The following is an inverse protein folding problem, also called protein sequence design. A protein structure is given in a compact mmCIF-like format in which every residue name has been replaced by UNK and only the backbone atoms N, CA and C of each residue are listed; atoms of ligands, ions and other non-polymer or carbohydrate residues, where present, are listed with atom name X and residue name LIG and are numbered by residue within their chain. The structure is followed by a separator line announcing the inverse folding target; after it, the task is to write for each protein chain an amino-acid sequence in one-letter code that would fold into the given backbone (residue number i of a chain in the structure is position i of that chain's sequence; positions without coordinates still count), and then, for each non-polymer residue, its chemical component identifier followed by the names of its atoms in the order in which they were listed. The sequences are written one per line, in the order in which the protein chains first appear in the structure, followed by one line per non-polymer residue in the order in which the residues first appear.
data_IF_955801945224
#
_entry.id   IF_955801945224
#
_cell.length_a   1.000
_cell.length_b   1.000
_cell.length_c   1.000
_cell.angle_alpha   90.00
_cell.angle_beta   90.00
_cell.angle_gamma   90.00
#
_symmetry.space_group_name_H-M   'P 1'
#
loop_
_entity.id
_entity.type
_entity.pdbx_description
1 polymer ?
#
# COMPACT_ATOMS: atom_id res chain seq x y z
N UNK A 1 -16.96 -42.12 23.71
CA UNK A 1 -17.03 -40.61 23.04
C UNK A 1 -16.44 -39.71 24.82
N UNK A 2 -15.48 -39.08 23.87
CA UNK A 2 -14.91 -38.26 25.66
C UNK A 2 -16.05 -37.03 25.46
N UNK A 3 -16.80 -37.21 26.69
CA UNK A 3 -17.70 -35.71 27.05
C UNK A 3 -16.39 -34.11 27.40
N UNK A 4 -16.34 -33.49 26.79
CA UNK A 4 -15.58 -32.27 26.74
C UNK A 4 -16.93 -31.21 27.13
N UNK A 5 -16.16 -30.66 28.35
CA UNK A 5 -17.14 -29.42 28.92
C UNK A 5 -17.07 -28.05 28.15
N UNK A 6 -18.39 -27.51 28.42
CA UNK A 6 -18.22 -26.40 27.57
C UNK A 6 -17.48 -25.17 27.78
N UNK A 7 -16.63 -25.00 28.76
CA UNK A 7 -15.53 -24.28 28.59
C UNK A 7 -15.06 -24.49 27.55
N UNK A 8 -14.18 -26.23 27.44
CA UNK A 8 -12.86 -26.33 26.86
C UNK A 8 -13.93 -26.11 25.34
N UNK A 9 -14.85 -26.42 24.69
CA UNK A 9 -15.43 -26.00 23.56
C UNK A 9 -15.38 -24.68 23.06
N UNK A 10 -15.45 -23.80 24.15
CA UNK A 10 -15.66 -22.26 23.91
C UNK A 10 -14.37 -21.85 23.61
N UNK A 11 -13.50 -22.35 24.44
CA UNK A 11 -12.12 -22.16 24.93
C UNK A 11 -11.25 -22.35 22.87
N UNK A 12 -11.82 -23.80 22.32
CA UNK A 12 -11.37 -24.53 21.19
C UNK A 12 -11.81 -23.47 19.96
N UNK A 13 -13.24 -22.74 20.49
CA UNK A 13 -13.92 -22.09 18.86
C UNK A 13 -12.90 -20.30 19.12
N UNK A 14 -12.92 -20.19 19.99
CA UNK A 14 -12.23 -18.52 20.64
C UNK A 14 -10.79 -18.94 19.96
N UNK A 15 -9.54 -20.26 19.82
CA UNK A 15 -8.41 -19.83 19.19
C UNK A 15 -8.68 -20.57 17.51
N UNK A 16 -9.79 -21.10 17.20
CA UNK A 16 -10.40 -21.19 15.77
C UNK A 16 -10.32 -20.23 14.77
N UNK A 17 -11.01 -18.86 15.84
CA UNK A 17 -11.45 -17.63 15.32
C UNK A 17 -10.58 -16.68 15.68
N UNK A 18 -9.49 -16.83 16.44
CA UNK A 18 -7.88 -16.29 16.18
C UNK A 18 -7.39 -16.68 15.11
N UNK A 19 -7.23 -17.87 14.56
CA UNK A 19 -6.18 -18.19 14.31
C UNK A 19 -6.92 -17.95 12.24
N UNK A 20 -8.49 -18.04 12.45
CA UNK A 20 -8.65 -17.77 11.47
C UNK A 20 -8.73 -16.40 11.09
N UNK A 21 -8.89 -15.36 11.94
CA UNK A 21 -8.82 -13.93 11.55
C UNK A 21 -7.01 -13.30 11.66
N UNK A 22 -6.14 -14.04 12.06
CA UNK A 22 -4.73 -13.67 11.97
C UNK A 22 -4.13 -14.20 10.24
N UNK A 23 -5.10 -15.65 9.62
CA UNK A 23 -4.66 -15.68 8.29
C UNK A 23 -5.36 -14.96 7.31
N UNK A 24 -6.34 -14.32 7.74
CA UNK A 24 -7.30 -13.50 7.02
C UNK A 24 -6.60 -12.12 6.79
N UNK A 25 -5.98 -11.56 8.03
CA UNK A 25 -5.11 -10.19 8.29
C UNK A 25 -3.45 -10.64 7.46
N UNK A 26 -3.23 -11.63 7.84
CA UNK A 26 -1.92 -11.72 6.99
C UNK A 26 -2.43 -11.90 5.84
N UNK A 27 -3.22 -12.36 4.78
CA UNK A 27 -3.48 -12.31 3.10
C UNK A 27 -4.01 -11.17 2.85
N UNK A 28 -4.67 -10.53 3.72
CA UNK A 28 -5.06 -9.15 3.45
C UNK A 28 -3.40 -8.11 3.29
N UNK A 29 -2.73 -8.62 4.66
CA UNK A 29 -1.36 -7.48 4.21
C UNK A 29 -0.62 -8.61 2.98
N UNK A 30 -0.44 -9.45 2.79
CA UNK A 30 0.41 -10.22 1.58
C UNK A 30 0.04 -9.39 0.59
N UNK A 31 -1.38 -8.87 0.05
CA UNK A 31 -2.05 -8.63 -0.95
C UNK A 31 -1.98 -7.02 -0.99
N UNK A 32 -2.09 -6.32 0.28
CA UNK A 32 -1.21 -4.59 -0.14
C UNK A 32 -0.16 -4.76 -0.21
N UNK A 33 0.57 -5.71 0.73
CA UNK A 33 2.09 -5.33 -0.04
C UNK A 33 2.57 -5.53 -1.09
N UNK A 34 2.01 -6.40 -2.16
CA UNK A 34 1.92 -6.62 -3.27
C UNK A 34 1.47 -5.61 -4.01
N UNK A 35 0.49 -5.01 -3.86
CA UNK A 35 0.06 -3.78 -4.34
C UNK A 35 1.62 -2.72 -4.49
N UNK A 36 1.59 -2.24 -2.60
CA UNK A 36 2.91 -1.14 -2.82
C UNK A 36 3.64 -1.47 -3.58
N UNK A 37 4.58 -2.68 -3.59
CA UNK A 37 5.79 -3.10 -4.73
C UNK A 37 5.21 -3.04 -5.68
N UNK A 38 3.99 -3.14 -6.55
CA UNK A 38 3.56 -2.67 -8.38
C UNK A 38 3.76 -1.14 -8.31
N UNK A 39 3.13 -0.39 -7.25
CA UNK A 39 3.22 1.34 -7.02
C UNK A 39 4.89 2.14 -7.19
N UNK A 40 5.56 1.14 -6.08
CA UNK A 40 7.25 1.62 -5.86
C UNK A 40 7.78 1.22 -7.43
N UNK A 41 7.62 -0.12 -7.74
CA UNK A 41 8.27 -0.38 -8.81
C UNK A 41 8.03 0.36 -10.25
N UNK A 42 6.96 0.59 -10.29
CA UNK A 42 6.44 1.78 -11.48
C UNK A 42 6.78 3.01 -11.01
N UNK A 43 7.15 3.90 -9.73
CA UNK A 43 7.64 5.16 -9.45
C UNK A 43 8.76 4.95 -9.67
N UNK A 44 9.50 4.08 -9.37
CA UNK A 44 10.76 4.09 -9.56
C UNK A 44 11.30 4.51 -11.43
N UNK A 45 10.79 2.71 -12.05
CA UNK A 45 10.79 3.29 -13.52
C UNK A 45 10.41 4.39 -14.20
N UNK A 46 9.69 5.11 -13.55
CA UNK A 46 9.16 6.49 -13.71
C UNK A 46 10.60 7.48 -13.40
N UNK A 47 10.68 7.58 -12.49
CA UNK A 47 11.72 8.48 -11.53
C UNK A 47 12.94 8.15 -12.41
N UNK A 48 13.69 7.03 -12.83
CA UNK A 48 14.65 6.54 -13.67
C UNK A 48 15.02 6.83 -15.13
N UNK A 49 13.98 7.42 -15.56
CA UNK A 49 13.34 7.67 -17.13
C UNK A 49 13.69 6.59 -17.76
N UNK A 50 13.09 5.09 -17.45
CA UNK A 50 13.12 4.44 -18.19
C UNK A 50 11.33 4.32 -18.80
N UNK A 51 10.75 5.08 -18.09
CA UNK A 51 9.21 5.37 -18.72
C UNK A 51 9.30 7.00 -19.80
N UNK A 52 9.49 6.96 -20.57
CA UNK A 52 9.55 8.42 -21.20
C UNK A 52 8.31 8.86 -21.53
N UNK A 53 7.48 8.57 -21.64
CA UNK A 53 5.55 8.80 -21.99
C UNK A 53 4.53 8.75 -20.78
N UNK A 54 3.99 9.17 -20.78
CA UNK A 54 2.83 9.29 -19.75
C UNK A 54 1.70 9.82 -20.26
N UNK A 55 0.63 9.15 -20.59
CA UNK A 55 -0.72 10.45 -21.57
C UNK A 55 -0.30 11.06 -22.30
N UNK A 56 0.39 10.33 -23.51
CA UNK A 56 0.58 10.73 -24.80
C UNK A 56 1.82 11.94 -24.74
N UNK A 57 2.58 12.87 -23.76
CA UNK A 57 3.64 13.60 -23.25
C UNK A 57 4.69 13.37 -22.60
N UNK A 58 5.68 13.62 -22.87
CA UNK A 58 6.96 13.41 -22.26
C UNK A 58 7.02 13.54 -20.69
N UNK A 59 7.73 12.50 -19.99
CA UNK A 59 7.83 13.02 -18.77
C UNK A 59 9.14 14.13 -18.75
N UNK A 60 8.37 14.69 -18.32
CA UNK A 60 9.87 16.35 -17.59
C UNK A 60 10.72 15.90 -16.12
N UNK A 61 11.64 16.12 -15.64
CA UNK A 61 12.46 16.40 -15.11
C UNK A 61 11.74 16.72 -13.79
N UNK A 62 11.17 17.53 -13.32
CA UNK A 62 10.31 17.94 -12.21
C UNK A 62 9.23 16.67 -11.96
N UNK A 63 8.36 16.24 -12.83
CA UNK A 63 7.82 14.67 -13.16
C UNK A 63 8.46 14.14 -12.48
N UNK A 64 9.83 13.04 -12.87
CA UNK A 64 10.44 12.40 -12.19
C UNK A 64 11.08 12.84 -10.98
N UNK A 65 11.28 13.64 -10.51
CA UNK A 65 11.33 14.17 -9.01
C UNK A 65 10.15 14.09 -8.16
N UNK A 66 9.14 14.08 -8.43
CA UNK A 66 8.04 13.91 -8.38
C UNK A 66 7.49 12.27 -8.10
N UNK A 67 7.94 10.98 -8.99
CA UNK A 67 7.82 10.07 -9.05
C UNK A 67 8.80 9.44 -8.24
N UNK A 68 10.03 10.00 -7.84
CA UNK A 68 11.28 9.51 -6.71
C UNK A 68 10.82 9.61 -5.08
N UNK A 69 9.80 10.76 -5.33
CA UNK A 69 9.00 10.96 -3.85
C UNK A 69 8.09 10.50 -3.65
N UNK A 70 7.33 9.88 -4.92
CA UNK A 70 6.33 8.59 -4.66
C UNK A 70 7.00 7.09 -4.72
N UNK A 71 8.11 6.91 -4.98
CA UNK A 71 8.90 5.97 -4.58
C UNK A 71 8.77 5.40 -3.35
N UNK A 72 9.78 6.85 -2.75
CA UNK A 72 10.41 6.63 -1.16
C UNK A 72 9.28 6.60 -0.30
N UNK A 73 7.92 7.49 -0.33
CA UNK A 73 6.80 7.58 0.17
C UNK A 73 6.74 5.97 0.51
N UNK A 74 6.17 5.21 -0.77
CA UNK A 74 5.73 3.65 -0.66
C UNK A 74 6.82 2.91 -0.05
N UNK A 75 7.42 3.11 -0.05
CA UNK A 75 9.17 2.46 0.76
C UNK A 75 8.49 2.17 2.08
N UNK A 76 8.40 3.87 2.73
CA UNK A 76 7.94 4.01 3.90
C UNK A 76 6.92 3.22 4.60
N UNK A 77 6.10 3.42 3.97
CA UNK A 77 4.23 2.70 4.09
C UNK A 77 4.61 1.22 3.94
N UNK A 78 5.52 0.45 3.24
CA UNK A 78 6.18 -1.14 3.21
C UNK A 78 6.32 -1.29 3.87
N UNK A 79 7.60 -0.28 4.85
CA UNK A 79 8.49 -0.68 6.20
C UNK A 79 7.45 -0.25 7.49
N UNK A 80 6.58 0.42 7.35
CA UNK A 80 5.21 0.34 8.61
C UNK A 80 4.67 -0.79 8.85
N UNK A 81 4.04 -1.14 7.34
CA UNK A 81 3.06 -2.39 7.27
C UNK A 81 4.00 -3.75 7.13
N UNK A 82 5.25 -3.85 7.23
CA UNK A 82 5.97 -5.05 7.48
C UNK A 82 6.30 -5.03 9.11
N UNK A 83 6.23 -3.83 9.88
CA UNK A 83 6.71 -3.94 11.37
C UNK A 83 5.49 -4.27 11.84
N UNK A 84 4.12 -3.88 11.79
CA UNK A 84 3.08 -4.29 12.44
C UNK A 84 1.86 -4.17 10.86
N UNK A 85 0.78 -4.39 11.19
CA UNK A 85 -0.25 -4.46 10.73
C UNK A 85 -1.09 -3.74 11.72
N UNK A 86 -1.33 -3.10 11.93
CA UNK A 86 -2.29 -1.98 12.64
C UNK A 86 -3.58 -1.53 11.46
N UNK A 87 -4.71 -1.64 11.29
CA UNK A 87 -5.26 -0.91 10.43
C UNK A 87 -5.87 -0.03 10.23
N UNK A 88 -5.60 0.74 11.36
CA UNK A 88 -5.93 1.88 11.51
C UNK A 88 -4.17 2.91 10.86
N UNK A 89 -3.65 2.32 11.28
CA UNK A 89 -2.54 3.34 11.42
C UNK A 89 -2.00 3.09 9.24
N UNK A 90 -2.67 1.74 8.80
CA UNK A 90 -2.61 1.82 7.59
C UNK A 90 -3.65 2.51 6.77
N UNK A 91 -4.27 3.16 7.38
CA UNK A 91 -5.92 3.60 6.73
C UNK A 91 -5.29 5.29 6.81
N UNK A 92 -4.41 5.72 7.41
CA UNK A 92 -3.77 7.26 7.56
C UNK A 92 -2.96 6.86 6.57
N UNK A 93 -1.93 6.11 6.28
CA UNK A 93 -0.68 6.03 5.31
C UNK A 93 -1.51 6.27 3.94
N UNK A 94 -2.32 5.68 4.00
CA UNK A 94 -3.19 5.21 2.45
C UNK A 94 -3.80 6.34 2.11
N UNK A 95 -3.88 7.33 2.82
CA UNK A 95 -5.16 8.33 3.06
C UNK A 95 -3.69 9.62 2.63
N UNK A 96 -2.44 9.73 2.64
CA UNK A 96 -1.90 10.86 2.39
C UNK A 96 -1.02 10.06 0.80
N UNK A 97 -0.59 8.73 0.86
CA UNK A 97 -0.40 8.34 -0.51
C UNK A 97 -1.00 8.90 -1.80
N UNK A 98 -2.65 8.57 -1.46
CA UNK A 98 -3.88 9.49 -2.34
C UNK A 98 -3.38 10.65 -2.51
N UNK A 99 -3.58 11.44 -0.86
CA UNK A 99 -3.24 13.12 -1.60
C UNK A 99 -2.07 13.39 -2.55
N UNK A 100 -0.64 12.74 -2.17
CA UNK A 100 -0.18 12.88 -2.90
C UNK A 100 0.13 12.75 -4.52
N UNK A 101 -0.76 11.67 -4.65
CA UNK A 101 -0.89 11.63 -5.78
C UNK A 101 -1.91 12.14 -6.91
N UNK A 102 -3.01 12.76 -5.67
CA UNK A 102 -4.13 14.02 -6.30
C UNK A 102 -3.16 15.08 -6.65
N UNK A 103 -2.34 15.56 -5.70
CA UNK A 103 -1.35 16.79 -6.08
C UNK A 103 -0.55 16.51 -7.37
N UNK A 104 -0.20 15.59 -7.34
CA UNK A 104 0.75 15.37 -8.42
C UNK A 104 -0.05 15.40 -9.33
N UNK A 105 -1.45 14.75 -9.89
CA UNK A 105 -2.35 14.76 -10.71
C UNK A 105 -2.79 16.33 -10.97
N UNK A 106 -2.92 16.88 -10.28
CA UNK A 106 -2.91 18.43 -10.13
C UNK A 106 -2.24 19.24 -10.76
N UNK A 107 -1.03 19.45 -10.37
CA UNK A 107 -0.12 19.90 -10.87
C UNK A 107 0.42 19.49 -12.41
N UNK A 108 0.36 18.10 -12.91
CA UNK A 108 0.42 17.96 -14.05
C UNK A 108 -0.82 18.58 -14.84
N UNK A 109 -1.83 18.93 -14.51
CA UNK A 109 -2.82 19.81 -15.23
C UNK A 109 -2.75 21.21 -15.23
N UNK A 110 -2.07 21.20 -14.26
CA UNK A 110 -1.83 23.02 -14.42
C UNK A 110 -0.43 23.09 -15.37
N UNK A 111 0.47 22.47 -15.54
CA UNK A 111 1.50 22.53 -16.63
C UNK A 111 0.73 22.19 -17.73
N UNK A 112 -0.64 21.80 -17.84
CA UNK A 112 -1.74 22.16 -19.29
C UNK A 112 -2.01 23.35 -19.58
N UNK A 113 -1.94 23.83 -18.83
CA UNK A 113 -3.20 25.41 -18.41
C UNK A 113 -2.10 26.89 -19.16
N UNK A 114 -1.01 26.44 -18.87
CA UNK A 114 0.02 27.61 -19.35
C UNK A 114 0.92 27.36 -20.51
#
# INVERSE_FOLDING_TARGET
MAKFSRPFLIYRRILKLEEKFHADTQRLRGKLMQELENIFDEACRIAKGEVKIIDEREVTMKQRQMWARIAAYTAQVMQGIAKGFDEREIDEQLKELRRLVDEAKAKSGADRAA
#
